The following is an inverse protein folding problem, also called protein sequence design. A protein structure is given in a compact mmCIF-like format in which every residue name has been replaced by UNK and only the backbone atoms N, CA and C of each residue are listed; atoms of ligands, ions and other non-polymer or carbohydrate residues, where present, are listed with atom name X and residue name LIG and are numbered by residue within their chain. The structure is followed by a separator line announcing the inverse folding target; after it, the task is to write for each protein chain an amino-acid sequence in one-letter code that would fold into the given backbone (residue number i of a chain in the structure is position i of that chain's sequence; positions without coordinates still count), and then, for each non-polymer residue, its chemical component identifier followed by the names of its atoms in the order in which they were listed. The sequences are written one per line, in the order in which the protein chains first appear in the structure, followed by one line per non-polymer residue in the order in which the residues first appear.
data_IF_140163687209
#
_entry.id   IF_140163687209
#
_cell.length_a   1.000
_cell.length_b   1.000
_cell.length_c   1.000
_cell.angle_alpha   90.00
_cell.angle_beta   90.00
_cell.angle_gamma   90.00
#
_symmetry.space_group_name_H-M   'P 1'
#
loop_
_entity.id
_entity.type
_entity.pdbx_description
1 polymer ?
#
# COMPACT_ATOMS: atom_id res chain seq x y z
N UNK A 1 -11.73 -4.83 -3.51
CA UNK A 1 -10.50 -5.87 -4.23
C UNK A 1 -10.69 -7.08 -3.68
N UNK A 2 -10.98 -7.97 -4.62
CA UNK A 2 -10.01 -9.57 -4.33
C UNK A 2 -8.69 -9.80 -4.28
N UNK A 3 -8.48 -9.94 -3.28
CA UNK A 3 -6.85 -10.81 -3.06
C UNK A 3 -6.02 -11.01 -4.06
N UNK A 4 -6.65 -11.54 -5.39
CA UNK A 4 -5.94 -11.74 -6.67
C UNK A 4 -5.09 -10.55 -7.24
N UNK A 5 -6.17 -9.20 -6.95
CA UNK A 5 -5.75 -8.19 -7.76
C UNK A 5 -4.93 -7.53 -6.96
N UNK A 6 -5.22 -7.86 -6.06
CA UNK A 6 -3.87 -7.12 -4.97
C UNK A 6 -2.82 -7.66 -4.79
N UNK A 7 -2.36 -9.07 -5.24
CA UNK A 7 -1.18 -9.73 -5.39
C UNK A 7 -0.32 -9.38 -6.51
N UNK A 8 -1.81 -9.16 -8.18
CA UNK A 8 -1.16 -8.29 -9.12
C UNK A 8 -0.14 -6.45 -8.75
N UNK A 9 -1.24 -6.15 -8.00
CA UNK A 9 -0.50 -4.65 -7.41
C UNK A 9 0.76 -4.84 -6.63
N UNK A 10 0.65 -5.74 -5.71
CA UNK A 10 2.15 -5.51 -5.22
C UNK A 10 3.06 -6.24 -6.16
N UNK A 11 2.99 -7.39 -6.52
CA UNK A 11 4.00 -8.11 -7.26
C UNK A 11 4.22 -7.62 -8.78
N UNK A 12 3.76 -7.07 -9.57
CA UNK A 12 3.77 -6.98 -10.97
C UNK A 12 4.59 -5.35 -10.32
N UNK A 13 3.97 -4.43 -9.63
CA UNK A 13 3.85 -2.92 -9.95
C UNK A 13 5.06 -2.55 -9.39
N UNK A 14 5.81 -3.23 -8.68
CA UNK A 14 7.12 -2.92 -8.28
C UNK A 14 7.14 -1.63 -7.04
N UNK A 15 5.95 -1.41 -6.58
CA UNK A 15 5.66 -0.07 -5.96
C UNK A 15 6.69 0.36 -4.54
N UNK A 16 6.96 -0.72 -3.64
CA UNK A 16 7.88 -0.82 -2.67
C UNK A 16 9.18 -1.58 -2.75
N UNK A 17 9.92 -1.49 -2.28
CA UNK A 17 11.22 -2.09 -2.11
C UNK A 17 11.07 -3.56 -1.21
N UNK A 18 11.33 -4.19 -2.20
CA UNK A 18 11.05 -5.95 -1.67
C UNK A 18 11.44 -6.12 -0.60
N UNK A 19 12.91 -5.53 0.17
CA UNK A 19 13.51 -6.04 0.91
C UNK A 19 13.24 -5.38 2.16
N UNK A 20 12.53 -4.52 2.07
CA UNK A 20 12.15 -3.45 3.66
C UNK A 20 10.72 -3.48 4.19
N UNK A 21 9.47 -3.42 3.38
CA UNK A 21 8.32 -3.76 3.55
C UNK A 21 8.25 -5.27 3.73
N UNK A 22 7.32 -5.72 4.78
CA UNK A 22 6.32 -7.29 4.69
C UNK A 22 4.97 -7.32 3.87
N UNK A 23 5.14 -8.70 3.11
CA UNK A 23 3.90 -8.20 2.54
C UNK A 23 2.38 -7.67 2.97
N UNK A 24 2.34 -7.92 4.26
CA UNK A 24 1.31 -7.21 4.82
C UNK A 24 1.14 -5.83 4.90
N UNK A 25 2.41 -5.17 5.48
CA UNK A 25 2.30 -3.72 5.22
C UNK A 25 2.14 -3.36 4.14
N UNK A 26 2.63 -3.53 2.56
CA UNK A 26 2.72 -2.90 1.52
C UNK A 26 1.06 -3.26 0.91
N UNK A 27 0.34 -4.42 1.50
CA UNK A 27 -1.77 -4.71 1.10
C UNK A 27 -2.22 -3.51 1.95
N UNK A 28 -1.53 -3.35 3.19
CA UNK A 28 -2.75 -2.48 4.23
C UNK A 28 -2.26 -1.11 3.56
N UNK A 29 -1.13 -0.79 2.82
CA UNK A 29 -0.33 0.44 2.71
C UNK A 29 -1.31 0.58 0.92
N UNK A 30 -1.84 -0.13 0.17
CA UNK A 30 -2.65 -0.30 -1.03
C UNK A 30 -4.07 -0.10 -0.86
N UNK A 31 -4.54 -1.00 0.07
CA UNK A 31 -5.91 -1.05 0.36
C UNK A 31 -6.06 0.18 1.02
N UNK A 32 -5.67 1.10 1.90
CA UNK A 32 -5.37 2.50 2.22
C UNK A 32 -5.75 3.50 0.96
N UNK A 33 -4.29 3.29 0.21
CA UNK A 33 -4.67 3.93 -1.00
C UNK A 33 -6.23 4.10 -1.99
N UNK A 34 -6.88 3.22 -1.51
CA UNK A 34 -7.78 2.58 -2.61
C UNK A 34 -9.00 3.07 -1.48
N UNK A 35 -8.80 4.01 -0.52
CA UNK A 35 -9.59 4.47 0.49
C UNK A 35 -10.37 3.82 1.56
N UNK A 36 -9.54 2.05 1.64
CA UNK A 36 -9.71 1.74 3.31
C UNK A 36 -9.57 2.20 4.21
N UNK A 37 -10.25 2.51 5.35
CA UNK A 37 -10.27 3.17 6.59
C UNK A 37 -9.02 2.23 7.65
N UNK A 38 -8.68 2.63 8.51
CA UNK A 38 -7.99 1.67 9.46
C UNK A 38 -8.71 0.64 10.27
N UNK A 39 -9.96 1.01 10.02
CA UNK A 39 -11.20 0.73 11.02
C UNK A 39 -11.59 -0.64 10.08
N UNK A 40 -11.75 -0.24 8.95
CA UNK A 40 -11.87 -1.55 7.72
C UNK A 40 -10.97 -2.37 7.97
N UNK A 41 -9.60 -2.00 7.58
CA UNK A 41 -8.54 -2.80 7.66
C UNK A 41 -8.39 -3.64 8.96
N UNK A 42 -8.78 -2.90 10.32
CA UNK A 42 -8.64 -3.84 11.57
C UNK A 42 -9.41 -5.24 11.27
N UNK A 43 -10.71 -4.28 10.85
CA UNK A 43 -11.61 -5.50 10.91
C UNK A 43 -11.64 -6.79 9.96
N UNK A 44 -10.88 -6.95 8.83
CA UNK A 44 -10.53 -7.56 7.89
C UNK A 44 -9.14 -8.78 8.07
N UNK A 45 -8.06 -7.65 9.28
CA UNK A 45 -7.18 -8.58 9.25
C UNK A 45 -7.09 -9.08 10.54
N UNK A 46 -8.38 -9.16 11.43
CA UNK A 46 -8.93 -9.54 12.97
C UNK A 46 -7.90 -8.32 13.71
N UNK A 47 -7.66 -7.29 13.74
CA UNK A 47 -6.34 -6.49 14.60
C UNK A 47 -6.98 -5.48 15.10
N UNK A 48 -6.36 -4.94 15.80
CA UNK A 48 -7.11 -2.86 15.87
C UNK A 48 -6.45 -2.42 15.28
N UNK A 49 -7.45 -1.32 15.27
CA UNK A 49 -6.77 0.04 14.15
C UNK A 49 -5.83 0.77 14.78
N UNK A 50 -5.12 0.85 15.76
CA UNK A 50 -3.71 1.13 16.30
C UNK A 50 -2.59 0.32 15.67
N UNK A 51 -2.17 -1.07 15.46
CA UNK A 51 -1.76 -2.18 15.05
C UNK A 51 -1.82 -1.59 13.31
N UNK A 52 -2.94 -1.44 12.96
CA UNK A 52 -3.08 -0.81 11.45
C UNK A 52 -1.90 0.58 10.90
N UNK A 53 -2.61 1.53 12.05
CA UNK A 53 -1.86 2.50 12.09
C UNK A 53 -0.09 2.05 12.27
N UNK A 54 0.22 1.31 12.88
CA UNK A 54 1.62 1.15 13.03
C UNK A 54 2.34 0.39 12.02
N UNK A 55 1.26 0.01 11.18
CA UNK A 55 2.18 -0.84 10.03
C UNK A 55 1.93 -0.09 9.17
N UNK A 56 0.99 1.33 8.44
CA UNK A 56 1.39 2.54 7.55
C UNK A 56 2.25 3.46 8.22
N UNK A 57 2.45 3.81 10.08
CA UNK A 57 3.62 4.46 10.12
C UNK A 57 5.19 3.60 9.40
N UNK A 58 5.13 2.40 9.77
CA UNK A 58 6.68 1.67 8.85
C UNK A 58 6.59 1.76 7.12
N UNK A 59 5.44 1.59 6.83
CA UNK A 59 5.45 2.21 5.63
C UNK A 59 5.97 3.72 4.99
N UNK A 60 5.22 4.34 5.73
CA UNK A 60 5.42 6.10 5.58
C UNK A 60 6.89 6.39 5.86
N UNK A 61 7.52 5.55 6.92
CA UNK A 61 9.11 5.66 7.13
C UNK A 61 10.18 5.96 6.04
N UNK A 62 9.52 4.27 5.47
CA UNK A 62 10.55 3.94 4.48
C UNK A 62 10.35 4.89 3.39
N UNK A 63 9.04 5.75 2.98
CA UNK A 63 8.84 6.69 1.60
C UNK A 63 9.53 7.80 2.35
N UNK A 64 10.48 8.06 3.54
CA UNK A 64 10.84 8.94 3.90
C UNK A 64 10.17 9.90 4.72
N UNK A 65 9.65 9.51 5.55
CA UNK A 65 8.45 9.79 6.77
C UNK A 65 7.76 10.66 6.36
N UNK A 66 7.25 10.33 5.62
CA UNK A 66 6.05 11.46 4.70
C UNK A 66 4.32 11.64 5.32
N UNK A 67 3.98 12.38 5.28
CA UNK A 67 2.79 11.97 5.64
C UNK A 67 1.97 11.11 5.22
N UNK A 68 0.96 10.43 5.97
CA UNK A 68 0.14 9.62 5.22
C UNK A 68 -1.03 9.79 4.27
N UNK A 69 -1.34 11.37 3.78
CA UNK A 69 -1.77 12.07 2.26
C UNK A 69 -0.62 12.25 1.59
N UNK A 70 0.15 12.08 1.65
CA UNK A 70 1.52 12.49 0.83
C UNK A 70 1.48 10.41 0.25
N UNK A 71 1.33 9.77 1.20
CA UNK A 71 2.05 8.43 1.17
C UNK A 71 0.99 7.80 0.23
N UNK A 72 -0.01 7.87 0.19
CA UNK A 72 -1.62 7.72 -0.78
C UNK A 72 -1.43 8.09 -2.05
N UNK A 73 -0.71 9.70 -2.34
CA UNK A 73 -0.54 10.37 -3.55
C UNK A 73 0.71 9.67 -3.99
N UNK A 74 2.17 9.12 -3.61
CA UNK A 74 3.28 8.98 -4.10
C UNK A 74 2.91 7.05 -4.32
N UNK A 75 2.35 6.53 -3.87
CA UNK A 75 2.03 5.22 -4.27
C UNK A 75 0.50 5.26 -5.18
N UNK A 76 -0.34 5.93 -5.53
CA UNK A 76 -1.06 6.32 -6.13
C UNK A 76 -0.34 6.82 -7.54
N UNK A 77 0.69 7.85 -7.40
CA UNK A 77 1.33 7.78 -8.61
C UNK A 77 2.04 6.95 -9.01
N UNK A 78 2.51 5.94 -8.38
CA UNK A 78 3.64 4.83 -8.99
C UNK A 78 3.11 3.93 -9.75
N UNK A 79 1.94 4.09 -8.62
CA UNK A 79 1.04 3.01 -9.56
C UNK A 79 0.22 3.03 -11.15
N UNK A 80 0.09 5.10 -11.40
CA UNK A 80 -0.34 5.11 -12.77
C UNK A 80 1.00 5.31 -13.72
N UNK A 81 1.46 5.67 -12.88
CA UNK A 81 3.28 5.83 -14.14
C UNK A 81 3.47 4.20 -14.53
N UNK A 82 3.31 3.30 -13.91
CA UNK A 82 3.72 1.89 -13.78
C UNK A 82 2.82 1.03 -15.16
N UNK A 83 1.28 1.63 -15.19
CA UNK A 83 0.57 1.40 -15.35
C UNK A 83 0.78 2.28 -17.14
N UNK A 84 0.64 3.16 -17.49
CA UNK A 84 1.37 3.98 -18.22
C UNK A 84 2.33 3.13 -18.80
N UNK A 85 3.50 2.83 -18.31
CA UNK A 85 4.45 2.33 -19.04
C UNK A 85 4.56 0.57 -19.61
N UNK A 86 3.48 -0.21 -18.89
CA UNK A 86 2.77 -0.93 -19.33
C UNK A 86 1.97 -1.05 -20.42
N UNK A 87 1.35 -0.12 -20.69
CA UNK A 87 0.71 -0.19 -22.47
C UNK A 87 1.52 0.35 -23.40
N UNK A 88 2.84 0.74 -23.27
CA UNK A 88 3.92 0.81 -24.33
C UNK A 88 4.53 -0.44 -24.39
N UNK A 89 4.58 -1.32 -23.95
CA UNK A 89 5.46 -2.71 -23.85
C UNK A 89 4.35 -3.90 -24.79
#
# INVERSE_FOLDING_TARGET
MKNEEMNILIEKFYIFDEKKLSAKQKEIAIRYVFGQTAEELATYYNNSPRSIWLHLDVVRHEFGNVSLSSLRTIIFMKMICKLANFENE
#
